data_IF_440348396714
#
_entry.id   IF_440348396714
#
_cell.length_a   1.000
_cell.length_b   1.000
_cell.length_c   1.000
_cell.angle_alpha   90.00
_cell.angle_beta   90.00
_cell.angle_gamma   90.00
#
_symmetry.space_group_name_H-M   'P 1'
#
loop_
_entity.id
_entity.type
_entity.pdbx_description
1 polymer ?
#
# COMPACT_ATOMS: atom_id res chain seq x y z
N UNK A 1 36.63 7.84 -13.32
CA UNK A 1 38.22 7.40 -13.52
C UNK A 1 38.01 6.33 -15.11
N UNK A 2 39.00 7.28 -15.70
CA UNK A 2 38.39 6.21 -17.29
C UNK A 2 39.06 4.92 -17.49
N UNK A 3 39.94 4.64 -16.93
CA UNK A 3 40.48 3.44 -16.96
C UNK A 3 38.91 2.27 -16.70
N UNK A 4 37.85 2.82 -15.80
CA UNK A 4 37.08 1.82 -15.39
C UNK A 4 35.69 1.82 -16.70
N UNK A 5 35.93 2.46 -17.21
CA UNK A 5 35.35 2.10 -18.70
C UNK A 5 36.16 1.64 -19.70
N UNK A 6 37.41 1.34 -19.99
CA UNK A 6 38.31 0.81 -20.72
C UNK A 6 37.92 -0.75 -20.59
N UNK A 7 37.55 -1.22 -19.38
CA UNK A 7 36.97 -3.12 -19.56
C UNK A 7 35.72 -2.85 -19.62
N UNK A 8 34.71 -2.31 -20.55
CA UNK A 8 33.40 -2.91 -20.78
C UNK A 8 33.92 -3.17 -22.44
N UNK A 9 33.21 -4.04 -23.02
CA UNK A 9 33.32 -4.67 -24.08
C UNK A 9 32.17 -3.53 -24.84
N UNK A 10 32.79 -3.07 -26.31
CA UNK A 10 32.02 -2.23 -27.10
C UNK A 10 30.69 -2.22 -27.64
N UNK A 11 30.26 -4.00 -27.18
CA UNK A 11 28.66 -3.69 -27.13
C UNK A 11 27.86 -3.81 -25.66
N UNK A 12 28.96 -3.48 -24.31
CA UNK A 12 28.17 -3.42 -23.28
C UNK A 12 27.41 -1.68 -23.13
N UNK A 13 25.99 -2.09 -22.36
CA UNK A 13 25.51 -0.68 -22.53
C UNK A 13 25.94 -0.28 -20.48
N UNK A 14 26.20 0.93 -20.38
CA UNK A 14 26.51 1.46 -19.40
C UNK A 14 24.93 2.79 -19.53
N UNK A 15 24.84 2.50 -18.42
CA UNK A 15 23.44 3.34 -17.78
C UNK A 15 24.09 4.28 -16.54
N UNK A 16 23.95 5.67 -16.69
CA UNK A 16 24.56 6.36 -15.68
C UNK A 16 23.13 6.60 -14.77
N UNK A 17 22.84 6.83 -14.03
CA UNK A 17 21.46 7.43 -13.37
C UNK A 17 21.80 8.30 -11.86
N UNK A 18 21.15 9.33 -12.17
CA UNK A 18 21.72 10.59 -11.01
C UNK A 18 20.46 10.99 -10.32
N UNK A 19 20.86 10.46 -8.96
CA UNK A 19 19.39 10.70 -8.01
C UNK A 19 20.01 10.97 -6.89
N UNK A 20 19.07 12.27 -6.15
CA UNK A 20 19.36 12.58 -4.68
C UNK A 20 18.58 11.27 -3.44
N UNK A 21 18.15 10.03 -3.95
CA UNK A 21 18.04 8.80 -2.95
C UNK A 21 19.26 8.25 -3.40
N UNK A 22 20.78 7.81 -2.27
CA UNK A 22 21.15 7.44 -2.75
C UNK A 22 21.80 5.60 -2.86
N UNK A 23 21.94 5.39 -4.21
CA UNK A 23 22.31 4.07 -4.81
C UNK A 23 20.63 3.30 -4.96
N UNK A 24 19.55 3.96 -5.40
CA UNK A 24 18.45 3.39 -5.62
C UNK A 24 18.31 4.16 -7.40
N UNK A 25 17.99 2.89 -8.03
CA UNK A 25 17.76 3.31 -9.49
C UNK A 25 16.15 2.56 -9.34
N UNK A 26 14.88 4.01 -10.01
CA UNK A 26 13.70 2.78 -9.81
C UNK A 26 13.49 2.46 -11.43
N UNK A 27 14.18 2.51 -12.12
CA UNK A 27 13.65 2.25 -13.39
C UNK A 27 13.67 0.79 -13.47
N UNK A 28 14.81 -0.22 -12.99
CA UNK A 28 14.70 -1.61 -12.92
C UNK A 28 14.06 -2.13 -12.19
N UNK A 29 13.78 -1.66 -10.67
CA UNK A 29 12.81 -2.16 -9.92
C UNK A 29 11.44 -1.88 -10.35
N UNK A 30 11.30 -1.14 -10.89
CA UNK A 30 9.70 -0.92 -11.60
C UNK A 30 9.35 -2.07 -13.25
N UNK A 31 10.72 -1.93 -14.06
CA UNK A 31 10.82 -3.07 -14.93
C UNK A 31 10.65 -4.86 -14.07
N UNK A 32 11.11 -4.61 -12.94
CA UNK A 32 11.00 -6.21 -12.34
C UNK A 32 9.36 -6.33 -11.54
N UNK A 33 8.98 -5.20 -11.58
CA UNK A 33 7.79 -5.54 -10.38
C UNK A 33 6.97 -5.82 -11.96
N UNK A 34 7.28 -4.78 -13.17
CA UNK A 34 6.30 -5.13 -14.47
C UNK A 34 6.07 -6.52 -14.35
N UNK A 35 7.19 -8.00 -14.25
CA UNK A 35 7.61 -8.65 -14.73
C UNK A 35 6.64 -9.80 -13.82
N UNK A 36 6.26 -9.21 -12.58
CA UNK A 36 5.82 -9.86 -11.48
C UNK A 36 4.29 -10.43 -11.70
N UNK A 37 4.09 -12.24 -11.92
CA UNK A 37 3.21 -12.77 -12.35
C UNK A 37 1.97 -13.34 -11.50
N UNK A 38 2.16 -12.73 -9.96
CA UNK A 38 1.32 -12.98 -8.93
C UNK A 38 -0.08 -11.81 -9.03
N UNK A 39 -1.28 -12.35 -8.84
CA UNK A 39 -2.29 -11.68 -8.94
C UNK A 39 -3.35 -11.69 -7.66
N UNK A 40 -2.57 -12.20 -6.68
CA UNK A 40 -3.46 -11.40 -5.30
C UNK A 40 -3.88 -9.89 -5.25
N UNK A 41 -4.91 -9.74 -4.45
CA UNK A 41 -5.01 -7.98 -4.07
C UNK A 41 -3.97 -7.33 -3.77
N UNK A 42 -3.21 -7.67 -2.53
CA UNK A 42 -2.04 -7.07 -2.34
C UNK A 42 -0.70 -7.23 -3.30
N UNK A 43 -0.63 -7.61 -4.19
CA UNK A 43 0.60 -7.98 -5.17
C UNK A 43 0.30 -7.46 -5.90
N UNK A 44 -1.14 -6.95 -6.43
CA UNK A 44 -1.84 -6.12 -7.44
C UNK A 44 -1.41 -4.60 -6.93
N UNK A 45 -1.58 -4.49 -5.99
CA UNK A 45 -2.11 -2.75 -5.25
C UNK A 45 0.01 -2.48 -5.17
N UNK A 46 0.47 -3.35 -5.00
CA UNK A 46 2.03 -3.47 -4.71
C UNK A 46 2.80 -3.44 -6.07
N UNK A 47 2.13 -3.72 -7.01
CA UNK A 47 2.41 -3.50 -8.33
C UNK A 47 1.75 -2.19 -9.06
N UNK A 48 0.51 -2.26 -8.52
CA UNK A 48 0.37 -0.84 -9.81
C UNK A 48 0.17 0.36 -8.83
N UNK A 49 0.96 0.77 -7.28
CA UNK A 49 1.03 2.16 -6.84
C UNK A 49 1.91 2.62 -7.10
N UNK A 50 3.49 2.18 -7.73
CA UNK A 50 4.52 2.77 -7.87
C UNK A 50 4.32 3.33 -9.34
N UNK A 51 3.27 2.39 -10.36
CA UNK A 51 2.87 2.81 -11.32
C UNK A 51 2.48 3.91 -11.61
N UNK A 52 1.47 4.74 -10.61
CA UNK A 52 0.75 5.69 -10.92
C UNK A 52 1.98 7.00 -10.96
N UNK A 53 2.75 6.78 -10.15
CA UNK A 53 4.03 7.91 -10.29
C UNK A 53 4.90 7.85 -11.21
N UNK A 54 5.29 6.69 -12.38
CA UNK A 54 6.55 5.93 -13.02
C UNK A 54 6.10 6.88 -14.48
N UNK A 55 5.09 7.30 -15.03
CA UNK A 55 4.87 8.24 -16.42
C UNK A 55 5.28 9.78 -15.72
N UNK A 56 5.34 10.24 -14.30
CA UNK A 56 5.16 11.59 -13.50
C UNK A 56 6.55 11.44 -13.42
N UNK A 57 7.09 10.56 -13.51
CA UNK A 57 8.77 10.74 -12.69
C UNK A 57 9.10 10.60 -14.30
N UNK A 58 8.83 9.79 -14.98
CA UNK A 58 9.65 9.56 -16.67
C UNK A 58 9.45 10.96 -17.51
N UNK A 59 8.66 11.77 -17.26
CA UNK A 59 8.43 12.76 -17.95
C UNK A 59 9.52 13.68 -17.47
N UNK A 60 9.92 13.72 -15.91
CA UNK A 60 10.04 15.00 -15.08
C UNK A 60 11.87 14.85 -15.90
N UNK A 61 11.94 13.17 -15.52
CA UNK A 61 13.26 12.62 -16.18
C UNK A 61 13.56 12.68 -17.67
N UNK A 62 12.86 13.49 -18.63
CA UNK A 62 12.78 13.86 -20.18
C UNK A 62 12.62 12.40 -20.79
N UNK A 63 12.08 11.31 -20.27
CA UNK A 63 12.62 9.81 -20.42
C UNK A 63 11.04 9.53 -21.33
N UNK A 64 10.74 9.02 -22.52
CA UNK A 64 9.18 8.72 -22.63
C UNK A 64 8.46 7.72 -21.61
N UNK A 65 7.02 8.45 -21.60
CA UNK A 65 6.15 8.03 -21.20
C UNK A 65 5.61 6.65 -21.63
N UNK A 66 5.44 5.46 -21.18
CA UNK A 66 5.01 3.84 -21.27
C UNK A 66 3.15 4.08 -21.33
N UNK A 67 2.33 4.35 -22.85
CA UNK A 67 1.34 4.63 -22.46
C UNK A 67 0.37 2.94 -21.97
N UNK A 68 1.26 1.57 -22.12
CA UNK A 68 0.75 0.34 -21.82
C UNK A 68 0.63 0.66 -20.03
N UNK A 69 1.14 1.47 -18.95
CA UNK A 69 1.21 1.68 -17.62
C UNK A 69 -0.03 2.00 -17.38
N UNK A 70 -1.06 3.20 -18.16
CA UNK A 70 -2.51 3.59 -18.17
C UNK A 70 -3.75 2.28 -17.88
N UNK A 71 -3.00 1.30 -18.98
CA UNK A 71 -4.18 0.05 -19.62
C UNK A 71 -3.95 -0.93 -17.91
N UNK A 72 -2.61 -1.20 -17.76
CA UNK A 72 -2.53 -1.92 -16.39
C UNK A 72 -2.43 -1.23 -15.08
N UNK A 73 -2.86 -0.08 -14.85
CA UNK A 73 -3.48 0.18 -13.45
C UNK A 73 -4.91 0.57 -13.49
N UNK A 74 -5.22 0.54 -15.00
CA UNK A 74 -7.10 0.38 -15.25
C UNK A 74 -7.51 -1.02 -14.72
N UNK A 75 -6.33 -1.84 -15.31
CA UNK A 75 -6.57 -3.48 -15.39
C UNK A 75 -6.82 -3.94 -13.46
N UNK A 76 -5.90 -3.18 -13.00
CA UNK A 76 -5.72 -3.64 -11.38
C UNK A 76 -7.12 -3.15 -10.59
N UNK A 77 -7.11 -1.64 -11.19
CA UNK A 77 -8.54 -0.81 -10.58
C UNK A 77 -9.36 -1.97 -11.13
N UNK A 78 -9.93 -2.62 -11.57
CA UNK A 78 -10.94 -3.91 -12.18
C UNK A 78 -10.70 -4.70 -11.36
N UNK A 79 -10.02 -5.43 -11.27
CA UNK A 79 -9.66 -6.71 -10.65
C UNK A 79 -9.87 -6.51 -9.20
N UNK A 80 -8.91 -5.02 -8.55
CA UNK A 80 -9.59 -5.02 -7.11
C UNK A 80 -11.00 -5.10 -6.52
N UNK A 81 -11.53 -4.29 -7.64
CA UNK A 81 -12.87 -3.65 -7.49
C UNK A 81 -13.74 -4.85 -7.16
N UNK A 82 -13.65 -6.09 -8.52
CA UNK A 82 -14.17 -7.47 -8.27
C UNK A 82 -13.88 -8.22 -6.99
N UNK A 83 -13.01 -7.80 -6.34
CA UNK A 83 -12.72 -8.77 -4.92
C UNK A 83 -13.72 -7.75 -4.00
N UNK A 84 -13.62 -6.75 -3.95
CA UNK A 84 -14.86 -6.11 -3.09
C UNK A 84 -15.77 -6.94 -2.66
N UNK A 85 -16.26 -6.80 -1.29
CA UNK A 85 -17.24 -7.31 -0.73
C UNK A 85 -18.27 -6.50 -0.45
N UNK A 86 -19.51 -7.05 -0.26
CA UNK A 86 -20.54 -5.98 0.13
C UNK A 86 -20.62 -4.90 0.88
N UNK A 87 -19.78 -5.44 2.22
CA UNK A 87 -18.99 -4.48 3.42
C UNK A 87 -18.35 -3.86 3.02
N UNK A 88 -17.47 -3.56 2.05
CA UNK A 88 -16.77 -2.39 1.72
C UNK A 88 -15.17 -3.41 1.76
N UNK A 89 -14.98 -4.69 2.52
CA UNK A 89 -13.57 -4.96 2.85
C UNK A 89 -13.52 -5.86 1.08
N UNK A 90 -11.98 -5.92 1.02
CA UNK A 90 -11.56 -6.72 -0.15
C UNK A 90 -11.27 -7.89 0.45
N UNK A 91 -11.13 -8.73 -0.64
CA UNK A 91 -10.34 -10.25 -0.50
C UNK A 91 -8.82 -10.26 -0.94
N UNK A 92 -8.57 -11.50 -0.59
CA UNK A 92 -7.24 -11.57 -1.16
C UNK A 92 -7.03 -11.86 -2.60
N UNK A 93 -7.78 -12.51 -2.76
CA UNK A 93 -8.32 -13.43 -4.12
C UNK A 93 -9.53 -13.66 -4.71
N UNK A 94 -10.80 -13.25 -3.78
CA UNK A 94 -12.34 -12.89 -4.11
C UNK A 94 -12.96 -12.22 -3.75
N UNK A 95 -13.74 -11.68 -4.12
CA UNK A 95 -14.61 -11.09 -2.65
C UNK A 95 -15.33 -11.72 -1.67
N UNK A 96 -15.41 -11.81 -0.57
CA UNK A 96 -15.26 -12.30 1.06
C UNK A 96 -14.81 -13.63 1.15
N UNK A 97 -13.42 -13.95 0.58
CA UNK A 97 -13.10 -14.57 0.99
C UNK A 97 -12.27 -14.35 2.06
N UNK A 98 -12.05 -15.59 3.19
CA UNK A 98 -11.89 -15.38 4.65
C UNK A 98 -10.58 -14.94 4.83
N UNK A 99 -9.81 -14.24 3.38
CA UNK A 99 -8.33 -13.66 3.90
C UNK A 99 -8.50 -12.06 3.84
N UNK A 100 -9.49 -11.76 3.91
CA UNK A 100 -9.82 -10.17 4.00
C UNK A 100 -9.14 -9.57 5.03
N UNK A 101 -8.27 -9.01 5.23
CA UNK A 101 -7.40 -7.90 6.31
C UNK A 101 -7.51 -6.39 6.85
N UNK A 102 -8.01 -6.20 7.94
CA UNK A 102 -7.80 -4.64 7.76
C UNK A 102 -7.04 -3.69 6.77
N UNK A 103 -5.80 -4.38 6.95
CA UNK A 103 -4.78 -3.55 6.55
C UNK A 103 -4.33 -3.86 5.30
N UNK A 104 -5.00 -5.13 4.30
CA UNK A 104 -5.36 -5.04 3.43
C UNK A 104 -6.08 -3.79 2.47
N UNK A 105 -7.69 -4.26 3.55
CA UNK A 105 -8.55 -2.87 2.96
C UNK A 105 -8.11 -1.85 2.76
N UNK A 106 -7.67 -1.34 3.73
CA UNK A 106 -6.51 -0.06 4.04
C UNK A 106 -5.33 0.17 3.08
N UNK A 107 -5.09 -0.53 2.62
CA UNK A 107 -3.76 -0.76 1.34
C UNK A 107 -4.52 -0.20 -0.25
N UNK A 108 -5.40 -1.34 0.00
CA UNK A 108 -6.43 -1.21 -1.74
C UNK A 108 -7.20 0.35 -1.74
N UNK A 109 -7.49 0.35 -0.51
CA UNK A 109 -8.53 1.32 -0.70
C UNK A 109 -7.15 3.04 -0.89
N UNK A 110 -6.15 2.99 -0.13
CA UNK A 110 -5.00 3.98 -0.65
C UNK A 110 -5.02 3.83 -2.32
N UNK A 111 -4.60 2.93 -2.90
CA UNK A 111 -4.64 2.83 -4.22
C UNK A 111 -5.30 3.11 -4.72
N UNK A 112 -6.63 2.45 -4.78
CA UNK A 112 -8.08 3.22 -5.89
C UNK A 112 -8.00 4.75 -5.18
N UNK A 113 -7.82 5.35 -4.16
CA UNK A 113 -8.13 6.53 -3.69
C UNK A 113 -7.02 7.56 -4.70
N UNK A 114 -6.07 7.20 -4.42
CA UNK A 114 -4.42 7.83 -5.37
C UNK A 114 -5.31 7.46 -6.90
N UNK A 115 -5.43 6.19 -7.48
CA UNK A 115 -5.66 6.18 -8.56
C UNK A 115 -6.93 7.10 -9.48
N UNK A 116 -7.93 7.47 -8.43
CA UNK A 116 -9.03 7.82 -8.81
C UNK A 116 -8.44 9.67 -9.13
N UNK A 117 -7.88 10.33 -8.17
CA UNK A 117 -7.36 11.11 -8.04
C UNK A 117 -6.09 11.49 -9.20
N UNK A 118 -5.28 10.50 -9.90
CA UNK A 118 -4.86 10.77 -10.82
C UNK A 118 -5.78 10.13 -12.13
N UNK A 119 -6.80 10.37 -12.23
CA UNK A 119 -7.84 10.42 -13.18
C UNK A 119 -8.29 8.88 -13.81
N UNK A 120 -7.75 7.99 -12.95
CA UNK A 120 -8.35 6.17 -13.47
C UNK A 120 -9.80 6.37 -12.86
N UNK A 121 -10.62 5.58 -13.86
CA UNK A 121 -11.91 4.82 -13.87
C UNK A 121 -12.21 4.09 -12.32
N UNK A 122 -12.42 4.75 -10.92
CA UNK A 122 -12.81 4.17 -9.94
C UNK A 122 -14.00 4.76 -9.59
N UNK A 123 -15.29 3.66 -9.26
CA UNK A 123 -16.60 4.10 -9.76
C UNK A 123 -16.67 4.91 -7.86
N UNK A 124 -17.97 5.76 -8.10
CA UNK A 124 -17.99 6.23 -6.38
C UNK A 124 -18.42 5.34 -5.71
N UNK A 125 -19.59 4.62 -5.61
CA UNK A 125 -20.03 3.98 -4.94
C UNK A 125 -19.44 2.67 -4.43
N UNK A 126 -18.11 1.87 -4.73
CA UNK A 126 -17.49 0.99 -4.09
C UNK A 126 -16.08 1.91 -3.71
N UNK A 127 -15.67 2.89 -3.49
CA UNK A 127 -15.38 3.81 -2.72
C UNK A 127 -15.96 4.39 -1.38
N UNK A 128 -17.08 4.61 -1.35
CA UNK A 128 -17.81 4.77 -0.09
C UNK A 128 -18.08 3.53 0.84
N UNK A 129 -18.35 2.89 0.14
CA UNK A 129 -18.16 0.99 1.09
C UNK A 129 -16.81 0.91 1.30
N UNK A 130 -15.74 1.37 0.40
CA UNK A 130 -14.74 1.03 0.91
C UNK A 130 -14.17 1.79 2.57
N UNK A 131 -14.68 3.10 2.21
CA UNK A 131 -14.36 4.33 3.18
C UNK A 131 -15.27 3.85 4.67
N UNK A 132 -16.32 3.36 4.46
CA UNK A 132 -17.17 2.93 5.78
C UNK A 132 -16.85 1.54 6.10
N UNK A 133 -16.03 0.68 5.66
CA UNK A 133 -15.03 -0.21 5.85
C UNK A 133 -13.73 0.32 7.11
N UNK A 134 -13.22 1.12 5.95
CA UNK A 134 -12.72 1.88 7.15
C UNK A 134 -12.79 2.91 8.15
N UNK A 135 -13.67 2.90 8.36
CA UNK A 135 -14.45 3.56 9.70
C UNK A 135 -14.54 2.49 10.44
N UNK A 136 -15.05 1.26 10.53
CA UNK A 136 -14.95 0.15 11.44
C UNK A 136 -13.55 -0.27 11.74
N UNK A 137 -12.68 -0.32 10.59
CA UNK A 137 -11.50 -0.54 11.27
C UNK A 137 -10.77 0.43 12.12
N UNK A 138 -10.77 2.11 11.94
CA UNK A 138 -10.48 3.21 12.73
C UNK A 138 -11.23 2.91 14.22
N UNK A 139 -12.06 2.42 14.23
CA UNK A 139 -12.77 2.09 15.94
C UNK A 139 -12.05 1.15 16.54
N UNK A 140 -11.45 1.27 17.02
CA UNK A 140 -10.56 -0.10 17.77
C UNK A 140 -11.59 -1.19 18.08
N UNK A 141 -12.97 -0.82 18.70
CA UNK A 141 -13.77 -2.05 19.53
C UNK A 141 -14.29 -2.51 18.43
N UNK A 142 -14.79 -2.31 17.17
CA UNK A 142 -15.21 -3.20 16.27
C UNK A 142 -14.70 -4.38 15.83
N UNK A 143 -13.89 -4.39 16.20
CA UNK A 143 -12.89 -5.62 15.72
C UNK A 143 -13.34 -7.10 15.99
N UNK A 144 -14.21 -6.89 17.63
CA UNK A 144 -14.56 -7.93 17.90
C UNK A 144 -15.78 -8.92 17.07
N UNK A 145 -16.32 -8.00 16.16
CA UNK A 145 -17.33 -8.63 14.60
C UNK A 145 -16.94 -9.35 13.65
N UNK A 146 -16.17 -9.14 13.50
CA UNK A 146 -15.27 -9.37 12.40
C UNK A 146 -14.35 -11.10 12.65
N UNK A 147 -14.73 -12.16 12.48
CA UNK A 147 -13.83 -12.74 12.41
C UNK A 147 -12.32 -12.91 11.43
N UNK A 148 -11.79 -12.00 11.92
CA UNK A 148 -10.36 -11.78 11.44
C UNK A 148 -9.36 -12.76 12.05
N UNK A 149 -9.47 -14.09 11.62
CA UNK A 149 -8.30 -15.09 11.74
C UNK A 149 -7.05 -14.11 11.22
N UNK A 150 -6.74 -13.21 11.97
CA UNK A 150 -5.09 -13.34 11.78
C UNK A 150 -4.90 -14.33 11.72
N UNK A 151 -4.50 -15.23 10.11
CA UNK A 151 -2.90 -15.64 10.60
C UNK A 151 -2.09 -15.11 10.60
N UNK A 152 -1.69 -14.27 11.56
CA UNK A 152 -0.13 -13.68 11.41
C UNK A 152 0.51 -14.79 11.25
N UNK A 153 1.33 -14.34 9.84
CA UNK A 153 2.18 -14.61 9.53
C UNK A 153 3.68 -14.42 10.68
N UNK A 154 3.64 -14.98 11.57
CA UNK A 154 4.67 -14.67 12.63
C UNK A 154 6.05 -14.94 11.69
N UNK A 155 6.27 -13.85 11.75
CA UNK A 155 8.19 -13.61 10.80
C UNK A 155 8.60 -14.82 12.61
N UNK A 156 9.63 -15.94 12.58
CA UNK A 156 10.00 -16.44 13.37
C UNK A 156 10.66 -14.93 14.09
N UNK A 157 10.43 -14.97 15.53
CA UNK A 157 11.05 -13.89 16.59
C UNK A 157 10.55 -12.64 16.37
N UNK A 158 9.43 -12.18 15.76
CA UNK A 158 8.57 -10.84 15.91
C UNK A 158 7.77 -11.41 17.10
N UNK A 159 7.42 -10.23 17.78
CA UNK A 159 6.85 -9.94 18.98
C UNK A 159 5.82 -9.26 19.20
N UNK A 160 5.13 -9.24 17.59
CA UNK A 160 4.24 -8.48 16.91
C UNK A 160 2.51 -9.22 17.47
N UNK A 161 2.58 -8.64 18.46
CA UNK A 161 1.03 -8.73 19.26
C UNK A 161 -0.06 -8.15 18.33
N UNK A 162 -1.25 -8.86 18.66
CA UNK A 162 -2.29 -8.84 18.07
C UNK A 162 -2.88 -7.40 17.73
N UNK A 163 -2.28 -7.14 19.18
CA UNK A 163 -3.26 -5.25 19.02
C UNK A 163 -2.26 -4.90 18.26
N UNK A 164 -0.94 -4.82 18.11
CA UNK A 164 -0.16 -4.02 17.24
C UNK A 164 -0.47 -4.15 15.76
N UNK A 165 -0.61 -5.31 15.57
CA UNK A 165 -1.64 -5.14 14.35
C UNK A 165 -2.92 -4.74 13.98
N UNK A 166 -3.75 -4.57 15.00
CA UNK A 166 -4.51 -3.94 14.76
C UNK A 166 -4.63 -1.94 15.04
N UNK A 167 -3.96 -1.69 15.85
CA UNK A 167 -3.03 -0.43 16.00
C UNK A 167 -2.49 0.02 14.45
N UNK A 168 -1.51 -0.94 13.69
CA UNK A 168 -1.61 -0.65 12.66
C UNK A 168 -2.35 -0.29 11.37
N UNK A 169 -3.32 -0.97 11.03
CA UNK A 169 -4.15 -0.98 10.42
C UNK A 169 -5.20 -0.23 10.58
N UNK A 170 -5.84 0.16 12.08
CA UNK A 170 -6.37 1.29 12.09
C UNK A 170 -5.91 2.99 11.89
N UNK A 171 -4.44 2.66 12.19
CA UNK A 171 -3.97 4.44 11.65
C UNK A 171 -3.83 4.17 10.35
N UNK A 172 -3.57 3.60 9.57
CA UNK A 172 -3.50 3.26 8.19
C UNK A 172 -4.78 3.74 7.33
N UNK A 173 -5.68 2.78 7.99
CA UNK A 173 -7.17 3.48 8.23
C UNK A 173 -7.90 5.31 8.10
N UNK A 174 -7.17 5.55 9.05
CA UNK A 174 -7.65 6.84 9.68
C UNK A 174 -6.44 7.96 8.68
N UNK A 175 -5.09 7.34 8.62
CA UNK A 175 -4.46 8.10 7.04
C UNK A 175 -5.29 8.22 6.19
N UNK A 176 -5.57 7.09 5.21
CA UNK A 176 -6.52 7.35 3.83
C UNK A 176 -8.13 7.50 4.14
N UNK A 177 -8.82 7.82 5.29
CA UNK A 177 -9.58 8.44 5.38
C UNK A 177 -9.60 10.20 5.87
N UNK A 178 -8.38 10.22 6.16
CA UNK A 178 -7.59 11.64 6.29
C UNK A 178 -7.80 12.83 5.14
N UNK A 179 -6.85 11.88 4.00
CA UNK A 179 -6.54 12.21 2.92
C UNK A 179 -8.03 12.21 1.55
N UNK A 180 -8.75 11.64 2.43
CA UNK A 180 -10.37 11.56 1.45
C UNK A 180 -11.08 12.64 1.72
N UNK A 181 -10.52 13.45 3.08
CA UNK A 181 -11.33 14.19 4.09
C UNK A 181 -12.43 13.47 4.14
N UNK A 182 -12.46 12.46 4.83
CA UNK A 182 -13.36 11.74 5.98
C UNK A 182 -12.89 11.33 7.06
N UNK A 183 -11.66 11.52 7.71
CA UNK A 183 -11.48 11.45 8.82
C UNK A 183 -12.34 12.07 9.70
N UNK A 184 -12.78 11.18 10.86
CA UNK A 184 -13.44 12.17 11.92
C UNK A 184 -12.58 12.34 13.19
N UNK A 185 -12.56 13.88 13.72
CA UNK A 185 -11.62 14.37 14.53
C UNK A 185 -11.74 13.26 15.49
N UNK A 186 -12.89 13.23 15.83
CA UNK A 186 -13.40 12.11 16.93
C UNK A 186 -12.68 11.07 17.01
N UNK A 187 -12.39 10.06 15.80
CA UNK A 187 -12.00 8.83 15.61
C UNK A 187 -10.25 9.02 15.88
N UNK A 188 -9.57 9.77 15.36
CA UNK A 188 -8.12 10.96 15.12
C UNK A 188 -7.55 10.73 16.87
N UNK A 189 -8.78 11.82 17.97
CA UNK A 189 -8.61 11.83 19.34
C UNK A 189 -8.83 10.30 20.34
N UNK A 190 -9.52 9.57 19.34
CA UNK A 190 -9.53 8.57 20.37
C UNK A 190 -8.41 7.43 20.34
N UNK A 191 -7.87 7.27 18.89
CA UNK A 191 -6.94 6.64 18.34
C UNK A 191 -5.34 6.90 19.17
N UNK A 192 -5.76 8.31 19.06
CA UNK A 192 -4.23 8.97 19.88
C UNK A 192 -4.34 8.81 21.23
N UNK A 193 -5.01 8.94 22.09
CA UNK A 193 -5.34 8.41 23.26
C UNK A 193 -5.26 7.04 23.62
N UNK A 194 -5.65 5.86 22.67
CA UNK A 194 -5.58 4.49 23.19
C UNK A 194 -4.11 4.08 22.79
N UNK A 195 -3.44 4.87 22.15
CA UNK A 195 -1.57 4.94 21.92
C UNK A 195 -1.39 5.55 22.65
N UNK A 196 -1.57 6.55 23.75
CA UNK A 196 -0.82 7.13 24.71
C UNK A 196 -0.85 6.12 26.22
N UNK A 197 -2.01 6.09 26.67
CA UNK A 197 -3.14 5.31 27.78
C UNK A 197 -2.25 3.92 28.06
N UNK A 198 -2.14 3.23 26.74
CA UNK A 198 -1.70 1.65 26.39
C UNK A 198 -0.09 1.38 26.93
N UNK A 199 0.60 2.28 27.00
CA UNK A 199 2.01 2.37 27.14
C UNK A 199 2.90 1.63 25.95
N UNK A 200 1.91 1.38 24.91
CA UNK A 200 2.11 0.78 23.28
C UNK A 200 3.29 1.42 22.40
N UNK A 201 3.87 2.94 22.48
CA UNK A 201 4.97 3.61 22.37
C UNK A 201 6.20 3.29 23.07
N UNK A 202 5.84 2.65 24.37
CA UNK A 202 7.01 2.43 25.20
C UNK A 202 7.61 1.37 24.56
N UNK A 203 6.65 -0.15 24.59
CA UNK A 203 7.31 -1.20 23.75
C UNK A 203 7.96 -0.66 22.07
N UNK A 204 7.44 0.00 21.63
CA UNK A 204 8.03 0.29 20.31
C UNK A 204 9.47 1.13 20.39
N UNK A 205 9.12 1.93 21.03
CA UNK A 205 10.31 2.42 21.42
C UNK A 205 11.59 1.47 22.13
N UNK A 206 11.66 0.65 23.31
CA UNK A 206 11.94 -0.28 23.66
C UNK A 206 12.68 -0.94 22.63
N UNK A 207 12.08 -1.25 21.63
CA UNK A 207 12.40 -2.43 20.52
C UNK A 207 13.56 -1.94 19.55
N UNK A 208 13.68 -0.21 19.93
CA UNK A 208 14.39 0.41 18.88
C UNK A 208 15.66 0.93 19.37
N UNK A 209 16.17 0.28 20.63
CA UNK A 209 16.92 0.85 21.37
C UNK A 209 17.64 -0.19 21.39
N UNK A 210 17.53 -1.37 21.30
CA UNK A 210 18.48 -2.94 21.29
C UNK A 210 19.21 -2.67 20.24
N UNK A 211 19.56 -1.64 19.46
CA UNK A 211 21.02 -2.02 18.40
C UNK A 211 21.94 -1.04 19.06
#
# INVERSE_FOLDING_TARGET
>A
PADALARFQPSSQALISHSNLAGIDPAPLIDALYRYPYGCSEQLTSVAMPLLYYNMLAAEAGRETDPRIRRRIQEAVTQLLDRQAPDGSFGLWSAGDGHATPWLGAYVADFLQRAQGAGYAVPRQPMQQAYGALRRVARLNDFGSVNYEFEVYRWPGSNDTTELMRSRAAAYALYVLARAGRADISDLRYFHEQLFQNQFLDSIWSQFHLV
#
